data_IF_651254936352
#
_entry.id   IF_651254936352
#
_cell.length_a   1.000
_cell.length_b   1.000
_cell.length_c   1.000
_cell.angle_alpha   90.00
_cell.angle_beta   90.00
_cell.angle_gamma   90.00
#
_symmetry.space_group_name_H-M   'P 1'
#
loop_
_entity.id
_entity.type
_entity.pdbx_description
1 polymer ?
#
# COMPACT_ATOMS: atom_id res chain seq x y z
N UNK A 1 -5.46 4.89 -0.46
CA UNK A 1 -4.84 4.25 -0.82
C UNK A 1 -3.80 3.19 1.07
N UNK A 2 -4.33 2.51 1.53
CA UNK A 2 -4.12 2.69 2.65
C UNK A 2 -2.47 1.69 3.35
N UNK A 3 -1.93 1.51 2.24
CA UNK A 3 -0.82 0.83 3.02
C UNK A 3 0.84 1.62 3.12
N UNK A 4 1.01 1.40 4.50
CA UNK A 4 2.13 2.22 5.44
C UNK A 4 3.41 2.54 4.44
N UNK A 5 3.41 1.68 3.24
CA UNK A 5 4.51 1.86 2.67
C UNK A 5 4.46 2.38 1.12
N UNK A 6 3.22 2.60 0.96
CA UNK A 6 2.88 2.82 -0.41
C UNK A 6 3.55 4.51 -0.70
N UNK A 7 4.87 4.81 -1.97
CA UNK A 7 5.10 5.74 -2.09
C UNK A 7 4.52 6.69 -3.23
N UNK A 8 3.45 6.54 -4.04
CA UNK A 8 3.02 7.24 -4.98
C UNK A 8 2.53 6.97 -6.39
N UNK A 9 2.47 7.41 -7.55
CA UNK A 9 2.38 7.08 -8.75
C UNK A 9 3.67 7.18 -9.41
N UNK A 10 3.92 6.35 -10.11
CA UNK A 10 4.75 6.39 -11.35
C UNK A 10 5.02 5.83 -12.44
N UNK A 11 5.38 6.16 -13.81
CA UNK A 11 4.92 6.21 -15.37
C UNK A 11 4.33 4.46 -15.60
N UNK A 12 4.66 3.47 -14.82
CA UNK A 12 4.51 2.15 -14.88
C UNK A 12 3.24 1.85 -13.98
N UNK A 13 2.59 2.58 -13.15
CA UNK A 13 1.05 2.53 -12.03
C UNK A 13 1.38 3.15 -10.78
N UNK A 14 1.10 2.35 -9.76
CA UNK A 14 1.24 2.84 -8.54
C UNK A 14 2.73 1.92 -7.66
N UNK A 15 3.63 2.32 -6.95
CA UNK A 15 4.90 1.79 -6.20
C UNK A 15 4.23 1.85 -4.93
N UNK A 16 4.88 1.10 -4.23
CA UNK A 16 5.73 1.43 -2.50
C UNK A 16 6.54 0.39 -2.16
N UNK A 17 7.46 0.50 -1.09
CA UNK A 17 8.72 -0.13 -1.12
C UNK A 17 9.28 -1.33 -1.49
N UNK A 18 8.01 -2.25 -1.28
CA UNK A 18 7.70 -3.23 -1.77
C UNK A 18 8.06 -4.19 -3.43
N UNK A 19 7.65 -3.25 -3.97
CA UNK A 19 7.31 -3.00 -5.64
C UNK A 19 7.61 -1.60 -6.14
N UNK A 20 9.05 -1.48 -6.09
CA UNK A 20 9.99 -0.10 -6.69
C UNK A 20 9.25 0.31 -8.38
N UNK A 21 9.03 -1.15 -8.92
CA UNK A 21 9.15 -1.13 -10.14
C UNK A 21 7.05 -0.72 -10.79
N UNK A 22 6.90 -1.48 -9.78
CA UNK A 22 5.21 -1.53 -9.61
C UNK A 22 4.72 -2.67 -9.05
N UNK A 23 3.56 -2.12 -8.54
CA UNK A 23 2.58 -2.85 -7.74
C UNK A 23 1.75 -3.84 -8.72
N UNK A 24 1.97 -4.92 -8.05
CA UNK A 24 1.36 -6.06 -9.18
C UNK A 24 -0.31 -5.97 -8.96
N UNK A 25 -1.08 -5.89 -10.28
CA UNK A 25 -2.17 -5.80 -10.68
C UNK A 25 -2.86 -6.80 -9.65
N UNK A 26 -2.51 -8.56 -9.57
CA UNK A 26 -3.32 -9.02 -8.58
C UNK A 26 -3.33 -8.54 -6.85
N UNK A 27 -2.63 -7.79 -6.41
CA UNK A 27 -2.52 -7.46 -4.96
C UNK A 27 -3.31 -5.97 -4.97
N UNK A 28 -3.16 -5.23 -6.07
CA UNK A 28 -4.50 -4.13 -6.57
C UNK A 28 -6.14 -4.09 -6.56
N UNK A 29 -6.17 -5.73 -7.44
CA UNK A 29 -7.22 -6.20 -7.69
C UNK A 29 -7.98 -6.72 -6.48
N UNK A 30 -7.27 -6.70 -5.34
CA UNK A 30 -7.64 -8.13 -3.82
C UNK A 30 -7.45 -9.15 -4.20
N UNK A 31 -6.67 -9.69 -5.24
CA UNK A 31 -6.52 -11.27 -6.00
C UNK A 31 -5.93 -12.23 -5.41
N UNK A 32 -4.80 -11.52 -4.36
CA UNK A 32 -3.82 -11.50 -3.48
C UNK A 32 -3.77 -10.72 -2.32
N UNK A 33 -4.02 -11.32 -1.08
CA UNK A 33 -3.47 -10.96 -0.04
C UNK A 33 -2.51 -10.68 0.57
N UNK A 34 -1.95 -9.18 0.42
CA UNK A 34 -0.43 -8.87 0.23
C UNK A 34 -0.01 -8.82 2.15
N UNK A 35 -0.80 -8.55 3.08
CA UNK A 35 -0.52 -9.37 4.08
C UNK A 35 0.10 -10.70 4.22
N UNK A 36 0.53 -11.60 3.41
CA UNK A 36 0.92 -12.54 2.86
C UNK A 36 2.29 -12.60 2.03
N UNK A 37 3.30 -12.88 2.64
CA UNK A 37 4.25 -12.74 1.96
C UNK A 37 4.38 -12.96 0.65
N UNK A 38 4.79 -11.84 -0.68
CA UNK A 38 4.50 -12.21 -2.04
C UNK A 38 6.06 -12.22 -2.37
N UNK A 39 5.95 -13.68 -4.33
CA UNK A 39 7.47 -13.25 -4.41
C UNK A 39 7.96 -11.86 -5.03
N UNK A 40 9.21 -11.40 -4.63
CA UNK A 40 9.56 -10.08 -5.42
C UNK A 40 8.95 -8.96 -4.63
N UNK A 41 8.61 -8.69 -3.17
CA UNK A 41 8.04 -8.32 -2.19
C UNK A 41 9.16 -7.73 -1.25
N UNK A 42 10.47 -7.88 -1.73
CA UNK A 42 11.62 -7.89 -1.21
C UNK A 42 11.67 -8.12 0.60
N UNK A 43 10.90 -8.88 1.17
CA UNK A 43 10.25 -9.34 2.32
C UNK A 43 9.46 -8.39 3.10
N UNK A 44 9.04 -7.46 2.73
CA UNK A 44 8.22 -6.35 3.14
C UNK A 44 6.59 -6.26 2.81
N UNK A 45 5.51 -7.22 4.02
CA UNK A 45 4.25 -7.43 4.07
C UNK A 45 3.60 -6.46 4.09
N UNK A 46 2.72 -5.98 3.50
CA UNK A 46 1.10 -5.17 3.50
C UNK A 46 1.02 -4.57 4.68
N UNK A 47 1.01 -3.18 5.53
CA UNK A 47 0.39 -2.81 6.85
C UNK A 47 -0.37 -1.93 6.45
N UNK A 48 -1.32 -1.58 7.36
CA UNK A 48 -2.42 -0.41 7.63
C UNK A 48 -1.39 0.43 7.84
N UNK A 49 -1.62 1.69 7.06
CA UNK A 49 -0.92 2.87 7.57
C UNK A 49 -2.25 3.71 8.66
N UNK A 50 -1.71 3.87 10.10
CA UNK A 50 -2.24 4.50 10.70
C UNK A 50 -2.78 5.73 11.04
N UNK A 51 -2.32 6.33 10.41
CA UNK A 51 -2.90 7.92 9.90
C UNK A 51 -4.11 7.96 8.36
N UNK A 52 -4.34 6.74 8.05
CA UNK A 52 -5.20 6.88 6.80
C UNK A 52 -6.80 6.64 7.87
N UNK A 53 -6.79 5.47 8.91
CA UNK A 53 -7.97 5.64 9.84
C UNK A 53 -8.23 6.12 10.53
N UNK A 54 -7.55 7.42 10.49
CA UNK A 54 -8.00 8.84 11.79
C UNK A 54 -9.35 9.26 10.85
N UNK A 55 -10.54 9.23 11.14
CA UNK A 55 -11.91 10.40 11.00
C UNK A 55 -11.04 11.51 11.46
N UNK A 56 -10.88 12.51 10.75
CA UNK A 56 -10.41 14.28 10.65
C UNK A 56 -12.03 14.24 12.07
N UNK A 57 -11.32 13.80 13.41
CA UNK A 57 -11.59 15.31 14.33
C UNK A 57 -12.33 16.33 13.91
N UNK A 58 -13.18 16.79 13.78
CA UNK A 58 -13.68 17.86 14.05
C UNK A 58 -13.15 18.99 14.72
N UNK A 59 -11.62 19.78 14.76
CA UNK A 59 -11.67 21.03 15.52
C UNK A 59 -12.95 22.03 15.43
N UNK A 60 -14.42 21.36 15.84
CA UNK A 60 -15.72 22.79 16.52
C UNK A 60 -15.11 22.80 17.65
N UNK A 61 -14.39 23.77 17.67
CA UNK A 61 -14.31 24.85 19.52
C UNK A 61 -15.43 24.92 19.54
#
# INVERSE_FOLDING_TARGET
MSCFWYVGRIPSGLACYAFPEGIPSEIMEGKFDHRNRYPGDAGIMWREDPSWARPIESEEE
#
